data_IF_005444756229
#
_entry.id   IF_005444756229
#
_cell.length_a   1.000
_cell.length_b   1.000
_cell.length_c   1.000
_cell.angle_alpha   90.00
_cell.angle_beta   90.00
_cell.angle_gamma   90.00
#
_symmetry.space_group_name_H-M   'P 1'
#
loop_
_entity.id
_entity.type
_entity.pdbx_description
1 polymer ?
#
# COMPACT_ATOMS: atom_id res chain seq x y z
N UNK A 1 -12.32 -14.61 -17.44
CA UNK A 1 -13.83 -13.59 -17.12
C UNK A 1 -13.64 -12.79 -16.45
N UNK A 2 -13.58 -11.44 -16.85
CA UNK A 2 -13.97 -10.31 -15.93
C UNK A 2 -15.66 -10.73 -15.55
N UNK A 3 -15.70 -10.54 -14.42
CA UNK A 3 -16.82 -9.81 -13.71
C UNK A 3 -17.51 -8.18 -14.09
N UNK A 4 -18.05 -7.78 -15.09
CA UNK A 4 -18.01 -6.34 -15.04
C UNK A 4 -18.75 -5.53 -14.14
N UNK A 5 -18.52 -6.10 -13.20
CA UNK A 5 -19.42 -4.99 -11.87
C UNK A 5 -18.97 -3.66 -12.18
N UNK A 6 -20.04 -2.69 -12.21
CA UNK A 6 -19.79 -1.38 -12.30
C UNK A 6 -19.61 -0.74 -10.94
N UNK A 7 -19.30 0.68 -10.77
CA UNK A 7 -19.97 1.20 -9.36
C UNK A 7 -21.13 1.56 -9.33
N UNK A 8 -21.95 1.09 -10.53
CA UNK A 8 -23.52 1.48 -10.43
C UNK A 8 -24.30 0.23 -9.58
N UNK A 9 -23.48 -0.83 -9.46
CA UNK A 9 -23.87 -1.72 -8.37
C UNK A 9 -24.06 -1.82 -6.63
N UNK A 10 -22.47 -1.11 -6.76
CA UNK A 10 -22.38 -0.91 -5.11
C UNK A 10 -23.19 0.30 -4.21
N UNK A 11 -23.75 1.48 -5.29
CA UNK A 11 -24.40 2.60 -5.57
C UNK A 11 -26.04 1.83 -5.53
N UNK A 12 -26.05 1.00 -6.09
CA UNK A 12 -27.74 0.21 -5.81
C UNK A 12 -28.09 -0.37 -4.60
N UNK A 13 -27.21 -1.07 -4.09
CA UNK A 13 -26.96 -1.91 -2.59
C UNK A 13 -26.98 -0.43 -1.48
N UNK A 14 -26.03 0.24 -1.90
CA UNK A 14 -26.40 1.03 -0.71
C UNK A 14 -27.45 2.13 -0.93
N UNK A 15 -28.15 2.36 -2.51
CA UNK A 15 -29.30 3.06 -1.87
C UNK A 15 -30.38 2.02 -0.95
N UNK A 16 -30.55 0.77 -1.53
CA UNK A 16 -31.13 -0.33 -0.80
C UNK A 16 -31.20 -0.25 0.60
N UNK A 17 -30.48 -0.32 0.65
CA UNK A 17 -29.68 -0.18 2.41
C UNK A 17 -30.52 0.98 2.78
N UNK A 18 -29.47 2.36 2.74
CA UNK A 18 -31.02 3.39 3.23
C UNK A 18 -32.16 3.54 2.89
N UNK A 19 -32.90 3.26 2.17
CA UNK A 19 -34.16 2.84 2.06
C UNK A 19 -34.85 2.04 3.07
N UNK A 20 -34.35 0.88 3.36
CA UNK A 20 -34.54 -0.02 4.69
C UNK A 20 -34.57 0.75 5.73
N UNK A 21 -33.58 1.05 6.16
CA UNK A 21 -32.68 2.09 7.44
C UNK A 21 -33.87 3.23 7.61
N UNK A 22 -34.09 4.14 6.37
CA UNK A 22 -35.49 4.79 6.09
C UNK A 22 -36.72 4.08 6.77
N UNK A 23 -36.93 3.27 6.02
CA UNK A 23 -38.52 2.41 6.51
C UNK A 23 -38.59 2.10 8.52
N UNK A 24 -37.59 1.33 8.65
CA UNK A 24 -37.56 0.73 10.07
C UNK A 24 -36.97 2.01 11.39
N UNK A 25 -36.52 3.26 10.36
CA UNK A 25 -36.48 4.06 11.37
C UNK A 25 -38.02 5.15 11.73
N UNK A 26 -38.97 5.12 10.02
CA UNK A 26 -40.36 5.85 10.58
C UNK A 26 -40.99 4.88 11.49
N UNK A 27 -41.06 3.62 11.82
CA UNK A 27 -41.50 2.73 12.21
C UNK A 27 -41.76 2.37 13.41
N UNK A 28 -40.62 2.33 13.75
CA UNK A 28 -40.24 1.88 15.24
C UNK A 28 -38.62 1.96 15.93
N UNK A 29 -38.00 2.99 15.31
CA UNK A 29 -37.02 3.62 15.70
C UNK A 29 -36.49 3.66 16.94
N UNK A 30 -37.21 3.67 18.13
CA UNK A 30 -37.34 3.51 19.45
C UNK A 30 -37.28 2.07 20.23
N UNK A 31 -37.34 1.55 19.65
CA UNK A 31 -36.97 -0.28 19.65
C UNK A 31 -35.54 -0.32 19.61
N UNK A 32 -35.18 -1.03 20.50
CA UNK A 32 -33.81 -1.29 20.71
C UNK A 32 -33.35 -2.51 19.74
N UNK A 33 -33.90 -3.12 19.41
CA UNK A 33 -33.63 -4.48 17.99
C UNK A 33 -33.83 -3.41 16.76
N UNK A 34 -34.42 -2.36 16.44
CA UNK A 34 -34.23 -2.10 14.97
C UNK A 34 -33.22 -0.71 15.28
N UNK A 35 -32.74 -0.49 16.61
CA UNK A 35 -31.80 0.62 16.40
C UNK A 35 -30.56 -0.30 16.20
N UNK A 36 -30.71 -1.96 16.74
CA UNK A 36 -29.15 -2.43 16.54
C UNK A 36 -29.14 -2.85 14.84
N UNK A 37 -30.49 -3.16 14.53
CA UNK A 37 -30.06 -3.69 12.84
C UNK A 37 -29.95 -2.27 11.83
N UNK A 38 -30.33 -1.65 12.32
CA UNK A 38 -29.81 0.26 11.67
C UNK A 38 -28.38 0.44 11.61
N UNK A 39 -27.71 0.12 12.92
CA UNK A 39 -26.38 0.26 12.83
C UNK A 39 -25.68 -1.08 11.95
N UNK A 40 -25.83 -2.03 12.22
CA UNK A 40 -25.32 -3.13 11.25
C UNK A 40 -25.31 -2.65 9.72
N UNK A 41 -26.77 -2.19 9.37
CA UNK A 41 -26.95 -1.85 7.90
C UNK A 41 -25.97 -0.70 7.67
N UNK A 42 -25.61 0.13 8.66
CA UNK A 42 -24.73 1.22 8.13
C UNK A 42 -23.01 0.82 8.23
N UNK A 43 -22.70 0.02 8.96
CA UNK A 43 -21.40 -0.65 8.83
C UNK A 43 -21.28 -1.24 7.59
N UNK A 44 -22.27 -1.96 6.70
CA UNK A 44 -22.76 -3.05 5.61
C UNK A 44 -22.10 -1.79 4.75
N UNK A 45 -23.06 -1.26 4.41
CA UNK A 45 -22.86 0.58 4.21
C UNK A 45 -21.41 0.83 3.83
N UNK A 46 -20.70 1.01 4.82
CA UNK A 46 -19.41 1.61 4.76
C UNK A 46 -18.56 0.75 4.52
N UNK A 47 -18.83 -0.55 4.33
CA UNK A 47 -18.07 -1.76 4.35
C UNK A 47 -17.77 -1.96 2.33
N UNK A 48 -19.41 -1.46 1.79
CA UNK A 48 -19.43 -2.15 0.78
C UNK A 48 -18.49 -0.67 -0.12
N UNK A 49 -19.03 0.71 0.67
CA UNK A 49 -17.80 1.62 -0.26
C UNK A 49 -16.39 1.14 -0.41
N UNK A 50 -15.90 0.69 0.85
CA UNK A 50 -14.24 0.38 0.68
C UNK A 50 -14.24 -0.81 0.04
N UNK A 51 -14.98 -2.04 -0.15
CA UNK A 51 -14.48 -3.37 -0.99
C UNK A 51 -14.66 -2.40 -2.73
N UNK A 52 -15.53 -1.41 -3.11
CA UNK A 52 -15.98 -0.96 -3.96
C UNK A 52 -14.20 -0.07 -4.77
N UNK A 53 -13.49 0.16 -3.71
CA UNK A 53 -12.65 1.17 -3.73
C UNK A 53 -11.00 0.32 -3.94
N UNK A 54 -11.67 -1.23 -3.56
CA UNK A 54 -10.02 -1.95 -3.32
C UNK A 54 -9.79 -2.49 -4.99
N UNK A 55 -8.25 -2.11 -5.21
CA UNK A 55 -7.37 -2.00 -6.62
C UNK A 55 -6.48 -3.42 -6.11
N UNK A 56 -6.69 -4.25 -7.64
CA UNK A 56 -5.72 -5.76 -7.85
C UNK A 56 -4.51 -5.32 -8.06
N UNK A 57 -3.25 -5.77 -7.22
CA UNK A 57 -2.14 -5.60 -7.26
C UNK A 57 -1.13 -5.80 -8.56
N UNK A 58 -2.33 -7.01 -9.27
CA UNK A 58 -1.99 -7.72 -10.79
C UNK A 58 -3.14 -8.64 -10.76
N UNK A 59 -2.80 -9.50 -11.95
CA UNK A 59 -3.73 -9.76 -13.06
C UNK A 59 -4.51 -10.90 -12.28
N UNK A 60 -3.47 -12.08 -11.72
CA UNK A 60 -3.76 -12.77 -10.45
C UNK A 60 -5.28 -12.49 -9.70
N UNK A 61 -4.45 -11.49 -8.82
CA UNK A 61 -5.18 -10.61 -7.69
C UNK A 61 -6.20 -10.21 -8.22
N UNK A 62 -7.17 -9.84 -9.42
CA UNK A 62 -8.25 -9.05 -9.84
C UNK A 62 -9.33 -10.55 -10.24
N UNK A 63 -8.97 -11.46 -10.25
CA UNK A 63 -9.86 -12.49 -10.14
C UNK A 63 -10.83 -12.29 -9.13
N UNK A 64 -9.63 -12.64 -8.06
CA UNK A 64 -10.37 -13.17 -6.43
C UNK A 64 -11.13 -11.70 -5.95
N UNK A 65 -10.28 -10.35 -6.46
CA UNK A 65 -11.04 -9.18 -5.86
C UNK A 65 -12.33 -9.46 -6.54
N UNK A 66 -12.58 -9.99 -7.81
CA UNK A 66 -13.85 -9.95 -8.63
C UNK A 66 -14.93 -10.80 -7.82
N UNK A 67 -14.52 -12.29 -7.26
CA UNK A 67 -15.01 -12.83 -6.34
C UNK A 67 -15.40 -12.10 -4.80
N UNK A 68 -14.43 -11.20 -4.40
CA UNK A 68 -14.90 -10.30 -2.89
C UNK A 68 -16.27 -9.30 -3.42
N UNK A 69 -15.94 -8.64 -4.97
CA UNK A 69 -17.30 -7.86 -5.05
C UNK A 69 -18.62 -8.47 -5.61
N UNK A 70 -18.27 -9.82 -5.76
CA UNK A 70 -19.61 -10.34 -6.14
C UNK A 70 -20.38 -10.95 -5.22
N UNK A 71 -19.30 -11.64 -4.16
CA UNK A 71 -20.10 -11.60 -2.45
C UNK A 71 -20.76 -10.86 -2.13
N UNK A 72 -20.25 -9.29 -1.78
CA UNK A 72 -20.47 -7.97 -1.67
C UNK A 72 -22.07 -7.78 -2.20
N UNK A 73 -21.96 -7.92 -3.34
CA UNK A 73 -23.07 -7.39 -4.53
C UNK A 73 -24.16 -8.23 -4.19
N UNK A 74 -23.87 -9.38 -3.81
CA UNK A 74 -24.70 -10.33 -3.27
C UNK A 74 -25.96 -10.08 -2.46
N UNK A 75 -25.51 -9.52 -1.47
CA UNK A 75 -26.20 -8.94 -0.47
C UNK A 75 -27.62 -8.38 -1.06
N UNK A 76 -27.36 -8.04 -2.17
CA UNK A 76 -28.86 -7.48 -2.81
C UNK A 76 -29.82 -8.09 -2.68
N UNK A 77 -30.02 -9.53 -2.80
CA UNK A 77 -30.88 -10.72 -3.22
C UNK A 77 -31.77 -10.27 -1.78
N UNK A 78 -31.18 -10.71 -0.81
CA UNK A 78 -32.17 -10.76 0.58
C UNK A 78 -32.58 -9.30 1.24
N UNK A 79 -32.17 -8.35 0.77
CA UNK A 79 -32.42 -6.68 1.03
C UNK A 79 -33.32 -6.81 -0.21
N UNK A 80 -33.34 -6.98 -1.05
CA UNK A 80 -34.89 -6.55 -2.22
C UNK A 80 -36.01 -7.14 -1.50
N UNK A 81 -35.66 -8.55 -1.55
CA UNK A 81 -36.63 -9.65 -1.20
C UNK A 81 -37.36 -9.22 0.50
N UNK A 82 -36.88 -8.65 1.69
CA UNK A 82 -37.19 -7.86 3.01
C UNK A 82 -37.40 -6.64 2.22
N UNK A 83 -37.49 -5.86 1.33
CA UNK A 83 -38.08 -4.39 0.82
C UNK A 83 -39.10 -4.79 0.20
N UNK A 84 -39.48 -6.00 -0.47
CA UNK A 84 -40.74 -6.10 -1.02
C UNK A 84 -41.71 -6.22 -0.27
N UNK A 85 -41.51 -7.37 0.91
CA UNK A 85 -42.18 -7.65 2.29
C UNK A 85 -42.64 -6.32 3.15
N UNK A 86 -41.75 -5.84 3.66
CA UNK A 86 -41.81 -4.33 3.95
C UNK A 86 -43.42 -3.30 2.76
N UNK A 87 -43.02 -3.39 2.05
CA UNK A 87 -44.24 -2.44 0.68
C UNK A 87 -45.38 -3.46 0.97
N UNK A 88 -45.08 -4.69 1.26
CA UNK A 88 -46.33 -5.59 0.93
C UNK A 88 -47.27 -5.25 2.45
N UNK A 89 -46.61 -5.76 3.44
CA UNK A 89 -47.44 -4.92 4.80
C UNK A 89 -47.78 -3.33 4.77
N UNK A 90 -46.58 -2.76 4.36
CA UNK A 90 -47.65 -1.06 4.10
C UNK A 90 -48.86 -1.15 3.62
N UNK A 91 -48.36 -1.70 1.95
CA UNK A 91 -49.85 -1.99 1.18
C UNK A 91 -51.02 -2.56 1.52
N UNK A 92 -50.87 -3.42 2.50
CA UNK A 92 -51.48 -4.07 3.10
C UNK A 92 -52.28 -3.60 4.10
N UNK A 93 -52.07 -2.82 4.68
CA UNK A 93 -52.38 -1.54 5.73
C UNK A 93 -53.30 -0.37 5.19
N UNK A 94 -53.68 -0.18 3.94
CA UNK A 94 -54.15 1.05 3.14
C UNK A 94 -54.07 2.12 3.66
N UNK A 95 -53.62 2.89 3.19
CA UNK A 95 -52.65 4.21 3.14
C UNK A 95 -53.60 5.34 3.24
N UNK A 96 -54.67 4.94 2.78
CA UNK A 96 -55.80 5.62 2.42
C UNK A 96 -57.13 6.58 3.25
N UNK A 97 -56.58 5.86 4.75
CA UNK A 97 -58.08 6.61 5.59
C UNK A 97 -57.20 7.24 6.80
N UNK A 98 -57.84 8.41 6.66
CA UNK A 98 -57.19 9.64 7.25
C UNK A 98 -58.12 9.71 8.65
N UNK A 99 -58.23 8.85 9.49
CA UNK A 99 -58.89 8.44 11.13
C UNK A 99 -58.01 7.57 11.51
N UNK A 100 -57.76 8.11 12.69
CA UNK A 100 -57.97 7.45 13.93
C UNK A 100 -55.92 7.16 14.26
N UNK A 101 -55.34 8.28 15.44
CA UNK A 101 -54.52 7.64 16.40
C UNK A 101 -54.42 6.21 17.11
N UNK A 102 -55.41 5.28 17.34
CA UNK A 102 -55.29 4.12 17.36
C UNK A 102 -55.45 3.05 16.77
N UNK A 103 -55.85 3.71 15.43
CA UNK A 103 -55.75 2.61 14.49
C UNK A 103 -53.77 2.34 13.82
N UNK A 104 -52.99 4.03 13.92
CA UNK A 104 -52.04 4.02 14.39
C UNK A 104 -51.11 3.11 15.25
N UNK A 105 -51.71 3.12 16.62
CA UNK A 105 -50.74 2.08 17.34
C UNK A 105 -51.33 0.77 17.08
N UNK A 106 -52.24 0.04 16.81
CA UNK A 106 -52.74 -1.43 16.36
C UNK A 106 -51.73 -1.02 15.32
N UNK A 107 -51.67 -0.34 13.80
CA UNK A 107 -50.86 -1.24 12.76
C UNK A 107 -49.23 -0.88 13.79
N UNK A 108 -48.46 0.02 14.13
CA UNK A 108 -47.42 -0.07 14.61
C UNK A 108 -46.67 -1.29 15.54
N UNK A 109 -47.65 -1.73 15.90
CA UNK A 109 -47.84 -3.14 16.95
C UNK A 109 -48.16 -4.26 15.99
N UNK A 110 -49.43 -4.10 15.30
CA UNK A 110 -48.82 -5.71 13.85
C UNK A 110 -47.55 -5.61 13.33
N UNK A 111 -47.30 -4.61 12.78
CA UNK A 111 -45.94 -4.44 11.74
C UNK A 111 -44.58 -4.78 12.84
N UNK A 112 -44.66 -4.66 13.65
CA UNK A 112 -43.95 -4.55 14.72
C UNK A 112 -43.20 -6.43 15.03
N UNK A 113 -44.62 -7.13 15.11
CA UNK A 113 -44.96 -8.66 15.30
C UNK A 113 -44.51 -9.08 14.22
N UNK A 114 -44.43 -8.79 12.53
CA UNK A 114 -44.67 -9.32 11.77
C UNK A 114 -43.04 -9.57 11.31
N UNK A 115 -42.96 -8.25 11.41
CA UNK A 115 -41.52 -7.91 10.85
C UNK A 115 -40.55 -8.36 11.50
N UNK A 116 -40.52 -8.79 13.07
CA UNK A 116 -39.99 -9.17 14.00
C UNK A 116 -38.51 -10.55 13.51
N UNK A 117 -39.51 -11.17 13.06
CA UNK A 117 -39.11 -12.36 12.21
C UNK A 117 -38.26 -12.46 11.20
N UNK A 118 -38.89 -11.77 9.97
CA UNK A 118 -38.68 -11.38 8.58
C UNK A 118 -37.11 -10.62 9.42
N UNK A 119 -37.16 -9.97 10.15
CA UNK A 119 -35.58 -9.17 10.57
C UNK A 119 -34.86 -10.05 10.74
N UNK A 120 -34.65 -10.88 12.13
CA UNK A 120 -33.82 -11.84 12.44
C UNK A 120 -33.48 -12.63 10.94
N UNK A 121 -34.53 -13.28 10.49
CA UNK A 121 -34.22 -14.00 9.47
C UNK A 121 -32.96 -13.12 8.20
N UNK A 122 -33.19 -11.93 8.12
CA UNK A 122 -32.56 -11.01 7.15
C UNK A 122 -31.01 -10.91 7.87
N UNK A 123 -31.07 -10.53 9.15
CA UNK A 123 -29.89 -10.40 9.79
C UNK A 123 -28.82 -11.85 9.66
N UNK A 124 -29.48 -13.11 9.84
CA UNK A 124 -29.02 -14.02 9.52
C UNK A 124 -27.98 -14.12 8.46
N UNK A 125 -28.99 -14.04 7.25
CA UNK A 125 -28.61 -13.65 5.70
C UNK A 125 -27.16 -12.90 6.01
N UNK A 126 -27.44 -11.80 6.17
CA UNK A 126 -26.56 -10.34 5.98
C UNK A 126 -25.29 -11.10 6.63
N UNK A 127 -24.96 -11.76 8.25
CA UNK A 127 -23.99 -12.26 8.63
C UNK A 127 -23.55 -13.31 8.14
N UNK A 128 -23.91 -14.29 7.41
CA UNK A 128 -23.30 -14.91 6.31
C UNK A 128 -22.78 -14.54 5.06
N UNK A 129 -23.22 -13.56 4.75
CA UNK A 129 -22.85 -12.94 3.16
C UNK A 129 -21.47 -12.43 4.20
N UNK A 130 -21.36 -11.43 5.22
CA UNK A 130 -20.29 -10.30 6.10
C UNK A 130 -19.06 -11.44 6.45
N UNK A 131 -19.60 -13.10 6.84
CA UNK A 131 -18.22 -13.75 7.50
C UNK A 131 -18.15 -14.15 5.95
N UNK A 132 -18.28 -14.68 4.86
CA UNK A 132 -18.45 -14.34 3.74
C UNK A 132 -17.10 -14.08 2.75
N UNK A 133 -17.23 -12.78 2.95
CA UNK A 133 -16.99 -11.56 2.53
C UNK A 133 -15.26 -11.14 3.50
N UNK A 134 -15.30 -11.56 4.56
CA UNK A 134 -14.16 -11.39 5.86
C UNK A 134 -13.41 -12.37 5.45
N UNK A 135 -13.83 -13.72 5.07
CA UNK A 135 -13.14 -14.64 4.55
C UNK A 135 -12.39 -14.25 3.03
N UNK A 136 -12.92 -14.21 2.45
CA UNK A 136 -12.20 -14.09 1.15
C UNK A 136 -11.27 -12.73 1.18
N UNK A 137 -11.69 -11.68 2.12
CA UNK A 137 -10.86 -10.31 2.23
C UNK A 137 -9.92 -10.60 2.91
N UNK A 138 -9.14 -11.90 4.13
CA UNK A 138 -8.47 -12.63 5.01
C UNK A 138 -7.76 -12.80 3.88
N UNK A 139 -7.97 -13.98 3.21
CA UNK A 139 -7.15 -14.40 1.77
C UNK A 139 -6.84 -13.61 1.09
N UNK A 140 -7.18 -12.53 0.27
CA UNK A 140 -6.79 -11.85 -0.40
C UNK A 140 -5.68 -10.94 0.65
N UNK A 141 -5.46 -10.72 1.71
CA UNK A 141 -4.27 -10.08 2.26
C UNK A 141 -3.47 -10.64 2.35
N UNK A 142 -3.32 -11.86 3.06
CA UNK A 142 -2.74 -13.28 2.78
C UNK A 142 -1.66 -13.58 1.33
N UNK A 143 -2.51 -12.94 0.82
CA UNK A 143 -2.20 -13.43 -0.61
C UNK A 143 -0.77 -11.98 -1.06
N UNK A 144 -1.96 -11.04 -0.93
CA UNK A 144 -1.06 -9.50 -1.13
C UNK A 144 0.09 -9.50 -0.33
N UNK A 145 0.00 -10.04 0.90
CA UNK A 145 0.93 -9.96 2.04
C UNK A 145 2.64 -10.91 1.13
N UNK A 146 2.48 -12.11 1.12
CA UNK A 146 2.96 -13.18 0.28
C UNK A 146 3.34 -12.47 -0.70
N UNK A 147 2.92 -12.31 -1.67
CA UNK A 147 3.55 -11.10 -2.92
C UNK A 147 4.37 -9.84 -3.17
N UNK A 148 3.82 -9.41 -2.12
CA UNK A 148 4.85 -8.44 -1.09
C UNK A 148 6.13 -8.86 -0.98
N UNK A 149 6.33 -9.90 -0.37
CA UNK A 149 7.18 -10.59 0.47
C UNK A 149 8.15 -11.15 -0.45
N UNK A 150 8.02 -11.99 -1.13
CA UNK A 150 8.39 -12.73 -2.75
C UNK A 150 9.12 -11.52 -3.08
N UNK A 151 8.65 -10.15 -3.65
CA UNK A 151 8.97 -9.06 -4.13
C UNK A 151 9.65 -8.67 -3.78
N UNK A 152 9.82 -8.44 -2.50
CA UNK A 152 10.90 -7.91 -1.36
C UNK A 152 12.45 -8.51 -1.44
N UNK A 153 12.12 -9.74 -0.85
CA UNK A 153 13.10 -10.94 -1.40
C UNK A 153 13.74 -11.07 -2.39
N UNK A 154 13.49 -10.80 -3.90
CA UNK A 154 13.74 -10.24 -5.35
C UNK A 154 14.62 -9.25 -5.41
N UNK A 155 14.24 -8.17 -4.69
CA UNK A 155 14.77 -7.10 -4.51
C UNK A 155 15.76 -6.90 -3.84
N UNK A 156 16.28 -7.38 -2.59
CA UNK A 156 17.14 -8.04 -1.51
C UNK A 156 18.21 -8.35 -2.77
N UNK A 157 17.87 -9.74 -2.74
CA UNK A 157 18.92 -10.52 -3.66
C UNK A 157 19.54 -9.38 -4.95
N UNK A 158 18.70 -8.70 -5.84
CA UNK A 158 19.22 -7.89 -6.77
C UNK A 158 19.92 -6.86 -6.00
N UNK A 159 20.08 -6.23 -4.86
CA UNK A 159 20.83 -4.80 -4.04
C UNK A 159 21.95 -6.03 -3.58
N UNK A 160 21.94 -7.18 -3.39
CA UNK A 160 22.66 -8.00 -2.50
C UNK A 160 24.02 -8.36 -3.94
N UNK A 161 23.51 -8.45 -5.09
CA UNK A 161 24.11 -8.77 -6.23
C UNK A 161 25.01 -7.76 -6.48
N UNK A 162 24.42 -6.42 -6.69
CA UNK A 162 25.04 -5.14 -6.66
C UNK A 162 25.98 -4.82 -5.82
N UNK A 163 26.08 -5.17 -4.40
CA UNK A 163 26.87 -4.67 -3.47
C UNK A 163 27.93 -5.68 -4.05
N UNK A 164 28.08 -6.80 -4.21
CA UNK A 164 28.95 -7.40 -4.67
C UNK A 164 29.62 -7.17 -5.70
N UNK A 165 28.83 -6.75 -6.60
CA UNK A 165 29.96 -6.26 -7.74
C UNK A 165 30.87 -4.90 -7.58
N UNK A 166 29.93 -4.25 -6.49
CA UNK A 166 30.43 -2.49 -6.06
C UNK A 166 31.96 -3.07 -5.18
N UNK A 167 31.68 -3.95 -4.89
CA UNK A 167 32.77 -4.68 -3.33
C UNK A 167 33.89 -5.09 -4.11
N UNK A 168 33.97 -6.16 -5.15
CA UNK A 168 34.81 -6.42 -6.03
C UNK A 168 35.72 -5.49 -6.82
N UNK A 169 34.70 -4.32 -7.97
CA UNK A 169 34.93 -3.20 -8.18
C UNK A 169 36.29 -2.65 -7.27
N UNK A 170 35.94 -2.16 -5.97
CA UNK A 170 36.43 -1.58 -4.85
C UNK A 170 38.09 -1.70 -4.51
N UNK A 171 37.64 -3.45 -4.57
CA UNK A 171 39.06 -3.98 -4.66
C UNK A 171 40.20 -4.21 -5.70
N UNK A 172 39.37 -3.87 -6.92
CA UNK A 172 40.55 -3.31 -8.05
C UNK A 172 41.02 -2.45 -8.07
N UNK A 173 39.92 -1.41 -7.63
CA UNK A 173 40.13 0.26 -7.81
C UNK A 173 41.25 0.50 -6.40
N UNK A 174 41.28 -0.63 -5.42
CA UNK A 174 42.25 -0.19 -4.39
C UNK A 174 43.93 -0.96 -5.10
N UNK A 175 43.56 -1.65 -5.50
CA UNK A 175 44.65 -2.55 -6.33
C UNK A 175 45.38 -1.70 -7.07
N UNK A 176 44.86 -1.23 -8.02
CA UNK A 176 45.35 -0.01 -8.90
C UNK A 176 45.59 1.16 -8.21
N UNK A 177 45.18 1.33 -6.84
CA UNK A 177 45.83 2.70 -6.32
C UNK A 177 47.13 2.24 -5.78
N UNK A 178 46.82 0.78 -5.66
CA UNK A 178 48.52 0.85 -4.86
C UNK A 178 49.84 0.58 -5.89
N UNK A 179 49.63 -0.03 -7.10
CA UNK A 179 50.44 0.31 -8.02
C UNK A 179 50.79 1.51 -8.80
N UNK A 180 49.52 2.47 -8.43
CA UNK A 180 50.11 3.77 -8.89
C UNK A 180 50.78 4.69 -7.82
N UNK A 181 50.65 4.40 -6.47
CA UNK A 181 51.21 4.57 -5.70
C UNK A 181 53.42 4.21 -5.73
N UNK A 182 53.04 2.65 -6.32
CA UNK A 182 54.55 2.43 -6.53
C UNK A 182 54.85 2.92 -7.81
N UNK A 183 54.20 3.36 -8.97
CA UNK A 183 54.74 4.14 -9.69
C UNK A 183 54.92 5.63 -9.32
N UNK A 184 54.34 6.35 -8.42
CA UNK A 184 54.66 7.71 -8.20
C UNK A 184 56.33 7.25 -7.26
N UNK A 185 56.21 6.35 -6.37
CA UNK A 185 57.18 6.55 -6.03
C UNK A 185 58.90 5.80 -6.69
N UNK A 186 58.97 5.38 -7.51
CA UNK A 186 59.92 5.49 -8.81
C UNK A 186 60.42 6.19 -9.33
N UNK A 187 58.82 6.83 -9.62
CA UNK A 187 59.42 8.24 -10.61
C UNK A 187 60.00 9.32 -9.53
N UNK A 188 59.73 9.38 -8.34
CA UNK A 188 60.00 10.54 -7.08
C UNK A 188 61.64 9.94 -6.80
N UNK A 189 62.07 8.37 -7.08
CA UNK A 189 63.58 8.27 -7.03
C UNK A 189 64.22 8.40 -8.05
N UNK A 190 63.22 8.29 -9.35
CA UNK A 190 64.61 8.40 -10.59
C UNK A 190 64.47 10.06 -10.87
N UNK A 191 63.74 10.88 -10.05
CA UNK A 191 63.45 12.55 -10.16
C UNK A 191 64.68 12.90 -9.25
N UNK A 192 64.68 12.52 -7.75
CA UNK A 192 65.50 12.43 -6.53
C UNK A 192 67.13 12.12 -7.22
N UNK A 193 66.97 10.55 -7.56
CA UNK A 193 68.50 10.05 -7.65
C UNK A 193 69.24 10.90 -9.36
N UNK A 194 68.80 10.53 -10.20
CA UNK A 194 69.29 10.86 -11.49
C UNK A 194 69.38 12.22 -12.17
N UNK A 195 68.09 13.03 -11.74
CA UNK A 195 68.12 14.69 -12.08
C UNK A 195 68.32 15.25 -11.30
N UNK A 196 68.19 15.08 -10.13
CA UNK A 196 69.22 15.54 -9.08
C UNK A 196 70.70 15.45 -8.72
N UNK A 197 70.90 14.34 -8.86
CA UNK A 197 72.74 14.19 -9.30
C UNK A 197 73.04 15.26 -10.89
N UNK A 198 71.98 14.57 -11.68
CA UNK A 198 72.95 15.33 -12.78
C UNK A 198 72.51 17.16 -12.45
N UNK A 199 71.50 17.69 -12.04
CA UNK A 199 71.45 18.90 -12.11
C UNK A 199 72.21 19.79 -10.78
N UNK A 200 72.63 18.81 -9.96
CA UNK A 200 73.66 19.16 -9.22
C UNK A 200 75.28 19.06 -9.60
N UNK A 201 75.60 17.97 -10.30
CA UNK A 201 76.62 17.90 -11.65
C UNK A 201 76.62 19.01 -12.47
N UNK A 202 75.92 19.66 -13.01
CA UNK A 202 75.74 20.86 -13.93
C UNK A 202 75.91 21.82 -13.42
N UNK A 203 75.04 22.46 -12.09
CA UNK A 203 75.26 23.78 -11.29
C UNK A 203 76.80 23.41 -10.65
N UNK A 204 76.97 22.66 -10.16
CA UNK A 204 78.99 22.61 -9.94
C UNK A 204 79.86 22.88 -11.18
N UNK A 205 79.52 21.85 -12.44
CA UNK A 205 80.38 22.62 -13.57
C UNK A 205 80.13 24.14 -13.76
N UNK A 206 79.17 24.53 -13.70
CA UNK A 206 78.86 25.97 -14.01
C UNK A 206 79.61 27.00 -12.79
N UNK A 207 80.07 26.44 -11.73
CA UNK A 207 80.47 27.26 -10.87
C UNK A 207 79.63 28.30 -10.33
N UNK A 208 77.88 28.39 -10.48
CA UNK A 208 77.37 29.33 -9.83
C UNK A 208 76.49 28.96 -8.30
N UNK A 209 77.13 29.07 -7.22
CA UNK A 209 76.45 29.10 -5.94
C UNK A 209 74.96 29.39 -5.52
N UNK A 210 74.28 30.62 -6.48
CA UNK A 210 73.56 31.35 -6.59
C UNK A 210 72.03 30.44 -6.83
N UNK A 211 72.38 29.28 -7.72
CA UNK A 211 71.00 28.66 -8.25
C UNK A 211 71.38 27.13 -7.12
N UNK A 212 71.73 27.00 -6.34
CA UNK A 212 71.74 25.84 -5.13
C UNK A 212 70.44 26.19 -4.51
N UNK A 213 70.51 27.34 -4.26
CA UNK A 213 69.68 27.68 -3.20
C UNK A 213 68.22 27.40 -3.72
N UNK A 214 68.05 28.18 -4.61
CA UNK A 214 66.51 27.87 -5.46
C UNK A 214 66.05 26.66 -5.91
N UNK A 215 66.94 25.89 -6.35
CA UNK A 215 66.67 24.42 -6.46
C UNK A 215 66.13 23.64 -5.15
N UNK A 216 67.20 23.88 -4.45
CA UNK A 216 66.52 23.37 -2.89
C UNK A 216 65.06 23.71 -2.40
N UNK A 217 64.96 25.00 -2.80
CA UNK A 217 63.68 25.41 -2.21
C UNK A 217 62.68 24.82 -2.96
N UNK A 218 62.46 24.75 -4.45
CA UNK A 218 61.61 23.68 -5.34
C UNK A 218 61.56 22.49 -4.35
N UNK A 219 62.97 21.41 -3.97
CA UNK A 219 62.59 20.48 -3.78
C UNK A 219 61.93 20.26 -2.46
N UNK A 220 62.05 21.39 -1.34
CA UNK A 220 61.20 20.78 0.16
C UNK A 220 59.77 21.44 0.33
N UNK A 221 59.51 21.70 -1.31
CA UNK A 221 58.34 22.09 -1.35
C UNK A 221 57.02 20.92 -2.00
N UNK A 222 58.14 19.90 -2.94
CA UNK A 222 57.13 18.73 -3.14
C UNK A 222 56.57 17.64 -2.06
N UNK A 223 56.80 17.39 -1.22
CA UNK A 223 56.07 16.37 -0.07
C UNK A 223 54.79 17.10 -0.19
N UNK A 224 54.66 18.49 -0.42
CA UNK A 224 53.13 19.01 0.69
C UNK A 224 51.64 18.35 -0.33
N UNK A 225 52.16 17.62 -1.36
CA UNK A 225 50.83 16.65 -2.32
C UNK A 225 51.20 15.53 -1.58
N UNK A 226 51.61 15.20 -0.61
CA UNK A 226 50.92 13.94 0.09
C UNK A 226 50.12 14.18 0.89
N UNK A 227 50.11 15.05 1.86
CA UNK A 227 48.94 15.17 2.98
C UNK A 227 47.47 15.42 2.45
N UNK A 228 47.20 15.62 1.37
CA UNK A 228 45.89 16.00 1.16
C UNK A 228 44.79 14.16 0.54
N UNK A 229 45.75 13.47 0.79
CA UNK A 229 44.59 12.07 0.27
C UNK A 229 44.56 11.50 1.77
N UNK A 230 44.00 11.71 2.99
CA UNK A 230 44.01 10.74 4.04
C UNK A 230 42.13 10.87 4.39
#
# INVERSE_FOLDING_TARGET
>A
MSFGFSVGDFIAVGKLINDIVRCLQSVGGAKSEYQETIREFEIIDKALVHIDHLKAADEQMTAQLDYIKFAAISCRYPLQAFMTKMKEYDSSLGIKSRMDMMRKAARKVRWSFGLSGDIKQLRMYLDTHVSTINMLLAQYGLEQMNSASVKSEEKFMQVSRKLDKNQALLVDVKSDTSNLGHGLSDIQSILRGDIGSSLGQLLVAMGQNRYVYQARMMYDHLPMVQQTFH
#
